data_IF_707109459286
#
_entry.id   IF_707109459286
#
_cell.length_a   1.000
_cell.length_b   1.000
_cell.length_c   1.000
_cell.angle_alpha   90.00
_cell.angle_beta   90.00
_cell.angle_gamma   90.00
#
_symmetry.space_group_name_H-M   'P 1'
#
loop_
_entity.id
_entity.type
_entity.pdbx_description
1 polymer ?
#
# COMPACT_ATOMS: atom_id res chain seq x y z
N UNK A 1 44.78 7.16 -61.70
CA UNK A 1 46.18 7.81 -60.33
C UNK A 1 45.68 8.42 -59.35
N UNK A 2 44.44 8.26 -58.72
CA UNK A 2 43.57 9.09 -57.67
C UNK A 2 42.62 8.29 -56.94
N UNK A 3 42.19 7.07 -57.02
CA UNK A 3 41.73 6.78 -55.92
C UNK A 3 42.17 6.28 -54.53
N UNK A 4 43.45 6.40 -54.20
CA UNK A 4 43.91 6.19 -53.28
C UNK A 4 44.06 7.29 -51.94
N UNK A 5 44.00 7.97 -52.10
CA UNK A 5 44.03 9.58 -51.47
C UNK A 5 43.02 9.25 -50.61
N UNK A 6 42.04 9.20 -51.23
CA UNK A 6 40.71 9.55 -50.69
C UNK A 6 40.09 8.40 -49.47
N UNK A 7 40.70 7.31 -49.51
CA UNK A 7 40.64 6.29 -48.53
C UNK A 7 41.34 6.64 -47.05
N UNK A 8 42.52 7.12 -47.33
CA UNK A 8 43.54 7.30 -46.22
C UNK A 8 43.39 8.44 -45.39
N UNK A 9 42.71 9.20 -45.93
CA UNK A 9 41.86 10.57 -44.59
C UNK A 9 40.75 10.12 -43.99
N UNK A 10 39.32 9.15 -44.50
CA UNK A 10 38.61 8.71 -43.62
C UNK A 10 38.61 7.89 -42.56
N UNK A 11 40.23 7.00 -42.87
CA UNK A 11 40.33 6.14 -41.83
C UNK A 11 40.84 6.89 -40.42
N UNK A 12 41.57 7.51 -40.53
CA UNK A 12 42.44 8.65 -39.46
C UNK A 12 41.04 9.39 -38.81
N UNK A 13 40.08 9.64 -39.31
CA UNK A 13 38.92 10.34 -38.37
C UNK A 13 38.04 9.32 -37.86
N UNK A 14 37.72 8.10 -38.49
CA UNK A 14 37.12 6.88 -38.44
C UNK A 14 37.01 6.65 -36.59
N UNK A 15 38.81 6.40 -37.17
CA UNK A 15 39.60 5.55 -35.52
C UNK A 15 39.41 6.77 -34.40
N UNK A 16 39.68 7.88 -34.39
CA UNK A 16 39.34 8.82 -33.20
C UNK A 16 37.89 9.39 -33.11
N UNK A 17 37.00 9.13 -33.97
CA UNK A 17 35.67 8.97 -33.54
C UNK A 17 34.85 7.46 -32.76
N UNK A 18 35.52 6.50 -33.25
CA UNK A 18 35.49 5.36 -32.29
C UNK A 18 35.68 5.12 -30.98
N UNK A 19 37.20 6.01 -31.04
CA UNK A 19 37.66 6.17 -29.66
C UNK A 19 37.20 7.45 -28.92
N UNK A 20 36.45 8.29 -29.13
CA UNK A 20 35.53 9.27 -29.13
C UNK A 20 34.03 8.63 -28.52
N UNK A 21 33.61 7.28 -28.80
CA UNK A 21 32.46 6.54 -29.15
C UNK A 21 32.82 5.58 -27.78
N UNK A 22 34.18 4.78 -27.92
CA UNK A 22 34.34 4.14 -26.65
C UNK A 22 34.21 4.96 -25.45
N UNK A 23 34.71 6.01 -25.39
CA UNK A 23 34.89 7.04 -24.00
C UNK A 23 33.40 7.53 -23.61
N UNK A 24 32.81 7.82 -24.65
CA UNK A 24 31.29 7.74 -24.48
C UNK A 24 30.67 6.42 -24.20
N UNK A 25 30.64 5.77 -23.92
CA UNK A 25 29.81 4.52 -24.20
C UNK A 25 30.75 3.91 -22.96
N UNK A 26 32.27 4.40 -22.56
CA UNK A 26 32.15 4.20 -21.01
C UNK A 26 32.02 4.85 -19.93
N UNK A 27 31.46 6.37 -20.66
CA UNK A 27 30.62 6.88 -19.57
C UNK A 27 28.96 7.23 -19.19
N UNK A 28 28.76 6.50 -20.60
CA UNK A 28 27.59 5.82 -20.88
C UNK A 28 26.88 4.47 -20.13
N UNK A 29 27.33 3.88 -19.58
CA UNK A 29 27.65 2.83 -19.23
C UNK A 29 27.47 3.12 -17.93
N UNK A 30 26.47 3.14 -16.97
CA UNK A 30 26.54 3.60 -15.60
C UNK A 30 27.42 2.98 -14.48
N UNK A 31 28.31 3.41 -14.38
CA UNK A 31 29.23 2.37 -13.43
C UNK A 31 28.52 1.65 -12.28
N UNK A 32 28.72 -0.09 -12.74
CA UNK A 32 28.15 -0.71 -12.17
C UNK A 32 27.26 -0.69 -11.04
N UNK A 33 25.90 -0.21 -10.93
CA UNK A 33 25.11 0.16 -9.22
C UNK A 33 25.76 -0.80 -8.61
N UNK A 34 26.43 -0.52 -7.41
CA UNK A 34 27.10 -0.60 -6.69
C UNK A 34 26.83 -1.96 -6.16
N UNK A 35 27.56 -3.55 -6.76
CA UNK A 35 27.22 -4.71 -6.16
C UNK A 35 26.38 -4.49 -4.78
N UNK A 36 24.91 -4.83 -4.84
CA UNK A 36 24.71 -4.75 -3.33
C UNK A 36 25.15 -5.41 -2.53
N UNK A 37 25.40 -4.65 -1.64
CA UNK A 37 26.35 -5.11 -0.01
C UNK A 37 26.43 -6.31 0.06
N UNK A 38 27.24 -7.25 0.10
CA UNK A 38 27.40 -8.75 -0.38
C UNK A 38 26.60 -8.88 0.88
N UNK A 39 25.59 -9.93 0.85
CA UNK A 39 24.37 -10.28 1.31
C UNK A 39 25.04 -11.03 3.06
N UNK A 40 24.86 -9.81 4.04
CA UNK A 40 25.63 -10.46 5.28
C UNK A 40 25.05 -11.65 5.76
N UNK A 41 26.03 -12.03 6.25
CA UNK A 41 25.59 -13.86 6.41
C UNK A 41 25.11 -14.02 7.80
N UNK A 42 24.24 -14.28 7.70
CA UNK A 42 23.07 -14.95 9.20
C UNK A 42 21.67 -14.72 8.39
N UNK A 43 20.96 -15.19 8.85
CA UNK A 43 19.35 -15.58 8.62
C UNK A 43 18.49 -13.82 9.38
N UNK A 44 19.23 -13.85 10.26
CA UNK A 44 18.20 -12.34 10.96
C UNK A 44 18.81 -10.99 9.59
N UNK A 45 19.82 -11.01 9.29
CA UNK A 45 20.53 -9.87 8.48
C UNK A 45 19.55 -9.94 7.18
N UNK A 46 19.59 -11.38 7.01
CA UNK A 46 18.71 -11.14 5.69
C UNK A 46 17.20 -11.09 5.55
N UNK A 47 16.52 -11.35 6.31
CA UNK A 47 15.42 -11.39 6.96
C UNK A 47 15.20 -9.37 7.22
N UNK A 48 16.29 -8.69 7.73
CA UNK A 48 15.83 -6.95 8.12
C UNK A 48 16.14 -6.58 6.45
N UNK A 49 17.00 -7.38 5.60
CA UNK A 49 17.23 -6.84 4.47
C UNK A 49 16.08 -6.91 3.67
N UNK A 50 15.46 -8.07 4.05
CA UNK A 50 14.08 -8.43 2.98
C UNK A 50 12.85 -7.69 3.60
N UNK A 51 13.22 -6.98 5.08
CA UNK A 51 11.89 -6.16 5.23
C UNK A 51 11.80 -4.66 4.77
N UNK A 52 13.46 -4.12 4.78
CA UNK A 52 13.77 -3.12 4.07
C UNK A 52 13.52 -3.21 2.47
N UNK A 53 13.45 -3.87 1.88
CA UNK A 53 13.53 -4.10 0.18
C UNK A 53 12.26 -3.94 -0.38
N UNK A 54 11.55 -4.77 0.28
CA UNK A 54 9.78 -4.97 0.36
C UNK A 54 9.00 -4.09 0.95
N UNK A 55 9.38 -2.76 1.90
CA UNK A 55 8.91 -2.31 2.52
C UNK A 55 7.83 -2.93 3.64
N UNK A 56 7.63 -4.13 3.79
CA UNK A 56 6.91 -4.82 4.59
C UNK A 56 6.76 -4.07 5.93
N UNK A 57 7.41 -3.42 6.48
CA UNK A 57 7.38 -2.48 7.92
C UNK A 57 6.51 -2.00 8.23
N UNK A 58 5.90 -0.93 6.89
CA UNK A 58 4.90 -0.14 7.00
C UNK A 58 3.55 -0.77 6.48
N UNK A 59 3.29 -1.50 5.72
CA UNK A 59 2.32 -2.41 5.64
C UNK A 59 1.87 -2.89 7.04
N UNK A 60 2.44 -3.56 7.66
CA UNK A 60 2.10 -4.28 8.99
C UNK A 60 1.93 -3.56 10.09
N UNK A 61 2.79 -2.02 10.51
CA UNK A 61 2.20 -1.39 11.18
C UNK A 61 0.65 -0.50 11.19
N UNK A 62 0.17 -0.35 9.26
CA UNK A 62 -0.69 0.12 9.23
C UNK A 62 -2.17 -1.17 9.18
N UNK A 63 -1.53 -2.11 8.63
CA UNK A 63 -2.41 -3.29 8.88
C UNK A 63 -2.92 -3.78 10.39
N UNK A 64 -2.25 -3.95 11.46
CA UNK A 64 -2.34 -3.78 13.31
C UNK A 64 -3.55 -2.67 13.40
N UNK A 65 -2.38 -1.77 13.00
CA UNK A 65 -3.11 -0.25 13.26
C UNK A 65 -4.90 -0.08 12.99
N UNK A 66 -5.34 -0.33 11.43
CA UNK A 66 -6.53 -1.03 11.04
C UNK A 66 -7.03 -1.80 11.41
N UNK A 67 -6.69 -3.27 12.10
CA UNK A 67 -7.62 -3.70 12.61
C UNK A 67 -8.00 -3.43 14.18
N UNK A 68 -6.87 -2.93 15.04
CA UNK A 68 -7.35 -2.36 16.51
C UNK A 68 -8.50 -1.13 15.91
N UNK A 69 -8.17 -0.39 15.12
CA UNK A 69 -9.21 0.48 14.84
C UNK A 69 -10.58 0.25 14.48
N UNK A 70 -10.75 -0.86 13.69
CA UNK A 70 -11.73 -1.60 13.01
C UNK A 70 -12.03 -2.13 14.71
N UNK A 71 -11.98 -3.06 15.42
CA UNK A 71 -12.25 -3.29 16.87
C UNK A 71 -13.13 -1.71 17.79
N UNK A 72 -12.07 -1.05 17.74
CA UNK A 72 -12.54 0.40 18.28
C UNK A 72 -14.10 0.54 17.87
N UNK A 73 -13.97 1.39 16.72
CA UNK A 73 -15.17 1.24 16.04
C UNK A 73 -16.19 0.28 16.62
N UNK A 74 -16.16 -0.60 15.95
CA UNK A 74 -17.36 -1.98 16.33
C UNK A 74 -17.74 -1.67 17.95
N UNK A 75 -16.65 -1.70 18.78
CA UNK A 75 -16.94 -1.49 20.11
C UNK A 75 -17.89 -0.28 20.62
N UNK A 76 -17.35 0.97 19.84
CA UNK A 76 -18.26 2.28 19.74
C UNK A 76 -19.80 2.03 19.39
N UNK A 77 -19.88 1.22 18.58
CA UNK A 77 -21.32 0.89 17.86
C UNK A 77 -22.24 -0.09 19.04
N UNK A 78 -20.98 -1.47 19.29
CA UNK A 78 -22.12 -2.09 19.50
C UNK A 78 -22.25 -2.01 21.24
N UNK A 79 -21.50 -1.21 21.93
CA UNK A 79 -21.44 -0.69 22.92
C UNK A 79 -21.95 0.21 23.58
N UNK A 80 -22.44 1.50 22.87
CA UNK A 80 -22.64 2.84 22.90
C UNK A 80 -23.77 3.06 22.06
N UNK A 81 -23.88 2.70 20.99
CA UNK A 81 -24.97 3.37 19.78
C UNK A 81 -26.07 2.16 19.90
N UNK A 82 -25.79 0.75 19.38
CA UNK A 82 -27.04 -0.27 19.46
C UNK A 82 -27.78 -0.57 21.06
N UNK A 83 -26.92 0.05 22.50
CA UNK A 83 -28.33 -0.02 23.60
C UNK A 83 -28.88 1.55 23.57
N UNK A 84 -28.19 2.62 22.77
CA UNK A 84 -29.02 3.76 22.70
C UNK A 84 -30.02 3.25 21.47
N UNK A 85 -30.37 2.57 20.49
CA UNK A 85 -30.93 2.79 19.70
C UNK A 85 -32.12 1.23 20.15
N UNK A 86 -31.58 0.27 21.06
CA UNK A 86 -32.44 -0.60 21.84
C UNK A 86 -33.46 -0.14 22.73
N UNK A 87 -33.43 1.15 23.61
CA UNK A 87 -34.07 1.65 24.09
C UNK A 87 -35.20 2.62 23.29
N UNK A 88 -34.66 3.44 22.19
CA UNK A 88 -35.50 4.50 21.35
C UNK A 88 -36.49 3.23 20.39
N UNK A 89 -36.04 2.02 20.63
CA UNK A 89 -36.78 0.96 19.85
C UNK A 89 -37.45 -0.09 20.28
N UNK A 90 -37.80 -0.23 21.38
CA UNK A 90 -37.97 -1.27 22.15
C UNK A 90 -39.00 -2.16 21.53
N UNK A 91 -38.49 -3.39 21.23
CA UNK A 91 -39.02 -4.60 20.77
C UNK A 91 -38.75 -5.05 19.46
N UNK A 92 -38.27 -3.83 18.75
CA UNK A 92 -37.63 -5.01 17.21
C UNK A 92 -36.20 -5.58 17.51
N UNK A 93 -37.12 -7.48 18.11
CA UNK A 93 -36.30 -8.11 18.01
C UNK A 93 -35.95 -8.58 16.23
N UNK A 94 -35.13 -8.07 16.02
CA UNK A 94 -34.26 -8.04 14.34
C UNK A 94 -34.09 -9.60 14.15
N UNK A 95 -33.48 -9.94 15.16
CA UNK A 95 -33.28 -11.14 15.28
C UNK A 95 -33.57 -12.11 15.18
N UNK A 96 -34.94 -12.24 15.72
CA UNK A 96 -35.99 -13.13 15.84
C UNK A 96 -36.33 -13.10 14.92
N UNK A 97 -36.67 -12.53 13.68
CA UNK A 97 -37.34 -13.01 12.83
C UNK A 97 -36.77 -14.06 11.76
N UNK A 98 -37.74 -15.11 11.92
CA UNK A 98 -37.31 -16.15 11.35
C UNK A 98 -38.28 -16.50 9.85
N UNK A 99 -38.05 -16.41 8.71
CA UNK A 99 -38.64 -17.26 7.73
C UNK A 99 -38.26 -18.51 7.47
N UNK A 100 -38.80 -19.96 7.44
CA UNK A 100 -38.54 -20.94 7.80
C UNK A 100 -37.05 -21.33 7.90
N UNK A 101 -35.95 -22.02 7.63
CA UNK A 101 -34.89 -22.29 7.45
C UNK A 101 -33.80 -20.88 7.41
N UNK A 102 -34.37 -19.56 6.86
CA UNK A 102 -33.65 -19.04 6.82
C UNK A 102 -33.68 -17.69 7.64
N UNK A 103 -32.81 -17.64 8.52
CA UNK A 103 -32.30 -16.35 9.22
C UNK A 103 -32.28 -14.95 8.56
N UNK A 104 -33.81 -14.41 7.91
CA UNK A 104 -33.65 -13.58 7.11
C UNK A 104 -33.50 -12.21 8.11
N UNK A 105 -33.58 -12.74 9.32
CA UNK A 105 -33.71 -11.35 10.74
C UNK A 105 -31.81 -10.96 10.90
N UNK A 106 -31.13 -12.05 11.40
CA UNK A 106 -29.96 -12.03 11.64
C UNK A 106 -29.73 -10.97 10.17
N UNK A 107 -29.38 -11.80 8.99
CA UNK A 107 -28.82 -10.60 8.26
C UNK A 107 -29.39 -9.50 7.44
N UNK A 108 -30.49 -8.93 8.15
CA UNK A 108 -31.30 -7.42 8.37
C UNK A 108 -30.49 -6.93 9.16
N UNK A 109 -30.37 -7.17 10.27
CA UNK A 109 -29.77 -6.77 11.75
C UNK A 109 -28.30 -6.52 11.55
N UNK A 110 -27.41 -7.32 10.48
CA UNK A 110 -26.03 -7.25 10.38
C UNK A 110 -26.13 -6.15 9.47
N UNK A 111 -26.79 -5.64 8.35
CA UNK A 111 -27.03 -4.49 7.38
C UNK A 111 -27.35 -3.26 8.18
N UNK A 112 -27.97 -3.36 9.20
CA UNK A 112 -28.24 -2.38 9.94
C UNK A 112 -27.14 -1.91 10.44
N UNK A 113 -26.23 -2.92 10.76
CA UNK A 113 -25.07 -2.58 11.81
C UNK A 113 -24.25 -1.72 11.24
N UNK A 114 -24.24 -2.30 9.56
CA UNK A 114 -23.18 -1.94 8.66
C UNK A 114 -22.84 -0.77 8.71
N UNK A 115 -25.03 -0.22 8.13
CA UNK A 115 -25.17 1.52 8.16
C UNK A 115 -24.67 2.28 9.15
N UNK A 116 -24.94 1.74 10.40
CA UNK A 116 -24.52 2.41 11.49
C UNK A 116 -23.08 2.82 11.32
N UNK A 117 -22.15 1.73 11.37
CA UNK A 117 -20.41 1.54 11.37
C UNK A 117 -19.96 2.57 9.87
N UNK A 118 -20.59 2.75 9.01
CA UNK A 118 -20.34 3.54 8.01
C UNK A 118 -20.58 4.98 8.77
N UNK A 119 -22.20 5.37 9.24
CA UNK A 119 -22.43 6.50 9.39
C UNK A 119 -21.73 6.67 10.45
N UNK A 120 -21.41 5.88 11.71
CA UNK A 120 -20.10 6.61 12.88
C UNK A 120 -18.62 6.87 12.07
N UNK A 121 -18.32 5.86 11.08
CA UNK A 121 -16.86 6.36 10.69
C UNK A 121 -17.01 7.53 9.93
N UNK A 122 -18.08 8.11 9.18
CA UNK A 122 -17.85 9.29 8.66
C UNK A 122 -18.47 10.44 8.99
N UNK A 123 -18.83 10.12 10.36
CA UNK A 123 -18.97 11.08 11.32
C UNK A 123 -18.13 11.56 12.07
N UNK A 124 -16.89 10.63 12.37
CA UNK A 124 -15.85 10.75 12.79
C UNK A 124 -14.65 11.38 11.67
N UNK A 125 -14.67 11.08 10.84
CA UNK A 125 -14.07 11.69 9.81
C UNK A 125 -14.13 13.36 9.50
N UNK A 126 -16.16 13.60 9.77
CA UNK A 126 -16.54 14.53 9.22
C UNK A 126 -16.04 15.75 10.27
N UNK A 127 -15.83 14.97 11.94
CA UNK A 127 -15.65 16.26 12.93
C UNK A 127 -13.62 16.69 13.12
N UNK A 128 -13.53 15.44 12.64
CA UNK A 128 -11.82 16.02 12.05
C UNK A 128 -11.31 16.41 11.02
N UNK A 129 -12.15 16.84 10.34
CA UNK A 129 -12.48 17.59 9.28
C UNK A 129 -12.96 19.10 9.54
N UNK A 130 -13.48 19.15 10.33
CA UNK A 130 -14.39 20.34 10.69
C UNK A 130 -13.26 20.88 12.02
N UNK A 131 -13.07 20.18 12.81
CA UNK A 131 -11.50 20.55 13.92
C UNK A 131 -10.57 21.41 13.11
N UNK A 132 -9.72 20.86 11.90
CA UNK A 132 -9.06 21.84 11.33
C UNK A 132 -7.05 21.30 11.79
N UNK A 133 -7.05 19.77 12.42
CA UNK A 133 -6.00 19.24 12.20
C UNK A 133 -5.29 18.83 11.10
N UNK A 134 -4.83 19.76 10.14
CA UNK A 134 -4.54 19.75 8.91
C UNK A 134 -3.21 18.87 9.54
#
# INVERSE_FOLDING_TARGET
MTVDRTITNSVGSDSEMLDELRKIRALLEPKPAPPAPPPPKGFVKEFKMFLEQYKVMGMAVAFILGLYLGTLVQSLVTNLIMPIIDIVLPGIAWQNIHAGPFLIGSFLGALVTFLIIALVIFLLVKITSKLGIK
#
